data_IF_029572418931
#
_entry.id   IF_029572418931
#
_cell.length_a   1.000
_cell.length_b   1.000
_cell.length_c   1.000
_cell.angle_alpha   90.00
_cell.angle_beta   90.00
_cell.angle_gamma   90.00
#
_symmetry.space_group_name_H-M   'P 1'
#
loop_
_entity.id
_entity.type
_entity.pdbx_description
1 polymer ?
#
# COMPACT_ATOMS: atom_id res chain seq x y z
N UNK A 1 3.29 6.96 -10.97
CA UNK A 1 2.38 6.42 -9.83
C UNK A 1 2.79 6.63 -8.60
N UNK A 2 2.00 6.74 -7.19
CA UNK A 2 2.76 7.08 -6.15
C UNK A 2 2.02 5.27 -5.44
N UNK A 3 3.19 5.06 -4.60
CA UNK A 3 3.32 4.26 -4.31
C UNK A 3 3.64 3.84 -2.09
N UNK A 4 2.40 3.73 -1.50
CA UNK A 4 2.76 3.05 -0.26
C UNK A 4 1.82 2.18 0.51
N UNK A 5 2.09 1.95 1.62
CA UNK A 5 1.20 1.24 2.61
C UNK A 5 0.83 1.95 3.40
N UNK A 6 -0.73 1.23 3.61
CA UNK A 6 -1.76 1.80 4.75
C UNK A 6 -1.56 1.41 6.00
N UNK A 7 -0.92 1.13 6.84
CA UNK A 7 -1.19 0.22 8.28
C UNK A 7 -2.38 0.13 8.86
N UNK A 8 -3.05 -0.89 9.61
CA UNK A 8 -3.57 -1.19 9.96
C UNK A 8 -3.73 -2.41 11.12
N UNK A 9 -4.46 -2.71 11.44
CA UNK A 9 -4.77 -4.22 12.31
C UNK A 9 -5.97 -5.33 11.90
N UNK A 10 -5.87 -6.59 11.91
CA UNK A 10 -6.42 -7.48 11.57
C UNK A 10 -7.08 -8.27 13.04
N UNK A 11 -8.17 -8.40 12.88
CA UNK A 11 -8.41 -8.81 14.56
C UNK A 11 -7.75 -8.54 15.60
N UNK A 12 -6.84 -7.80 16.17
CA UNK A 12 -6.05 -7.64 17.07
C UNK A 12 -4.98 -6.89 16.92
N UNK A 13 -3.98 -6.29 17.97
CA UNK A 13 -2.70 -5.70 17.92
C UNK A 13 -1.61 -6.36 17.42
N UNK A 14 -1.75 -7.64 17.62
CA UNK A 14 -0.85 -8.61 17.39
C UNK A 14 -0.71 -8.85 15.84
N UNK A 15 -1.93 -8.88 14.95
CA UNK A 15 -1.97 -9.44 13.71
C UNK A 15 -1.84 -7.27 12.87
N UNK A 16 -0.50 -7.05 13.05
CA UNK A 16 -1.03 -5.92 12.10
C UNK A 16 -0.43 -5.90 10.29
N UNK A 17 -1.76 -5.15 9.76
CA UNK A 17 -1.88 -5.19 7.92
C UNK A 17 -1.56 -4.31 7.48
N UNK A 18 -1.30 -4.27 6.26
CA UNK A 18 -0.52 -3.21 5.32
C UNK A 18 -1.40 -3.09 3.97
N UNK A 19 -1.97 -2.31 3.78
CA UNK A 19 -2.75 -2.17 2.25
C UNK A 19 -1.39 -1.49 1.20
N UNK A 20 -1.07 -2.70 0.45
CA UNK A 20 -0.06 -2.17 -0.41
C UNK A 20 -0.96 -1.31 -1.42
N UNK A 21 -0.60 0.12 -1.90
CA UNK A 21 -1.73 0.47 -2.62
C UNK A 21 -0.89 1.67 -3.92
N UNK A 22 -0.99 1.40 -5.10
CA UNK A 22 -0.49 2.11 -6.05
C UNK A 22 -1.66 2.89 -6.64
N UNK A 23 -1.25 4.65 -6.80
CA UNK A 23 -2.35 5.38 -7.16
C UNK A 23 -1.93 6.41 -8.06
N UNK A 24 -2.27 6.82 -9.41
CA UNK A 24 -1.92 7.71 -10.61
C UNK A 24 -1.61 8.99 -10.01
N UNK A 25 -0.71 9.65 -10.01
CA UNK A 25 -0.49 11.03 -9.49
C UNK A 25 -0.76 11.91 -10.37
N UNK A 26 -1.68 11.76 -10.75
CA UNK A 26 -2.49 13.10 -11.77
C UNK A 26 -3.74 12.69 -11.86
N UNK A 27 -4.60 11.48 -12.21
CA UNK A 27 -5.59 10.48 -12.05
C UNK A 27 -6.14 10.36 -10.79
N UNK A 28 -5.42 10.42 -9.61
CA UNK A 28 -5.56 9.75 -8.48
C UNK A 28 -6.54 8.43 -8.53
N UNK A 29 -6.49 7.68 -9.03
CA UNK A 29 -7.02 6.15 -9.55
C UNK A 29 -6.28 5.07 -8.96
N UNK A 30 -6.85 4.26 -7.67
CA UNK A 30 -5.90 3.37 -7.13
C UNK A 30 -5.96 2.26 -8.40
N UNK A 31 -4.92 2.35 -8.92
CA UNK A 31 -4.74 1.15 -10.23
C UNK A 31 -4.46 -0.49 -9.04
N UNK A 32 -3.87 -0.62 -8.26
CA UNK A 32 -3.62 -1.74 -7.72
C UNK A 32 -3.47 -1.84 -6.48
N UNK A 33 -3.81 -2.93 -5.36
CA UNK A 33 -3.43 -3.01 -4.46
C UNK A 33 -3.46 -4.37 -3.56
N UNK A 34 -3.09 -4.75 -2.59
CA UNK A 34 -2.74 -6.13 -1.86
C UNK A 34 -2.44 -5.71 -0.43
N UNK A 35 -3.04 -6.73 0.07
CA UNK A 35 -2.52 -6.74 1.73
C UNK A 35 -1.42 -7.79 2.14
N UNK A 36 -0.72 -7.33 2.72
CA UNK A 36 0.03 -7.90 3.90
C UNK A 36 -0.26 -8.19 4.89
N UNK A 37 0.20 -8.90 5.92
CA UNK A 37 -0.11 -9.29 7.14
C UNK A 37 1.40 -9.90 7.78
N UNK A 38 1.44 -9.09 9.28
CA UNK A 38 2.55 -8.79 9.92
C UNK A 38 2.88 -9.57 11.09
N UNK A 39 3.74 -10.03 11.64
CA UNK A 39 4.18 -10.35 12.83
C UNK A 39 4.63 -8.90 13.60
N UNK A 40 3.04 -8.83 15.17
CA UNK A 40 3.78 -7.17 15.92
C UNK A 40 5.21 -7.07 16.46
N UNK A 41 5.84 -6.19 15.80
CA UNK A 41 6.90 -5.89 16.04
C UNK A 41 7.26 -4.71 17.29
N UNK A 42 8.55 -3.82 17.78
CA UNK A 42 8.30 -3.14 18.83
C UNK A 42 7.92 -3.41 19.86
N UNK A 43 8.10 -2.28 20.76
CA UNK A 43 7.94 -1.87 21.93
C UNK A 43 6.67 -2.69 22.51
N UNK A 44 6.87 -3.89 23.65
CA UNK A 44 5.68 -4.38 24.05
C UNK A 44 5.96 -4.42 25.35
N UNK A 45 5.11 -4.80 26.58
CA UNK A 45 4.60 -5.43 27.53
C UNK A 45 5.06 -6.85 27.54
N UNK A 46 5.44 -7.38 28.72
CA UNK A 46 5.49 -8.49 29.30
C UNK A 46 4.67 -9.51 28.56
N UNK A 47 3.07 -9.13 29.26
CA UNK A 47 1.99 -9.67 28.64
C UNK A 47 1.45 -9.58 27.34
N UNK A 48 1.95 -8.32 26.96
CA UNK A 48 1.56 -8.55 25.06
C UNK A 48 2.61 -9.31 24.60
N UNK A 49 4.12 -9.82 24.86
CA UNK A 49 5.13 -10.91 24.36
C UNK A 49 4.56 -12.17 24.58
N UNK A 50 3.98 -12.55 25.85
CA UNK A 50 3.26 -13.66 26.10
C UNK A 50 2.06 -13.64 25.25
N UNK A 51 1.19 -13.04 25.30
CA UNK A 51 0.18 -13.46 24.28
C UNK A 51 0.44 -13.82 22.79
N UNK A 52 1.64 -12.74 22.15
CA UNK A 52 2.24 -12.81 21.05
C UNK A 52 2.90 -13.70 20.58
N UNK A 53 3.25 -14.49 21.64
CA UNK A 53 4.09 -16.24 21.78
C UNK A 53 3.06 -16.97 21.53
N UNK A 54 1.70 -16.95 22.29
CA UNK A 54 0.76 -18.05 22.04
C UNK A 54 -0.15 -17.71 20.63
N UNK A 55 0.30 -16.75 20.14
CA UNK A 55 -0.49 -16.39 18.71
C UNK A 55 0.40 -17.19 17.81
N UNK A 56 1.60 -17.15 18.22
CA UNK A 56 2.75 -17.25 17.28
C UNK A 56 2.73 -19.29 17.20
N UNK A 57 2.20 -19.44 18.25
CA UNK A 57 1.92 -20.93 17.87
C UNK A 57 1.09 -21.85 16.97
N UNK A 58 0.32 -21.08 16.89
CA UNK A 58 -1.46 -20.81 16.08
C UNK A 58 -1.20 -20.32 14.73
N UNK A 59 -0.88 -19.46 14.53
CA UNK A 59 0.05 -18.88 13.19
C UNK A 59 0.79 -17.90 12.82
N UNK A 60 1.23 -18.03 12.27
CA UNK A 60 2.76 -16.66 11.96
C UNK A 60 2.21 -16.40 10.41
N UNK A 61 2.60 -15.15 10.25
CA UNK A 61 2.19 -14.26 8.51
C UNK A 61 3.35 -14.95 7.86
N UNK A 62 3.19 -15.20 6.69
CA UNK A 62 4.45 -15.72 5.29
C UNK A 62 5.41 -14.68 5.48
N UNK A 63 6.52 -15.13 5.23
CA UNK A 63 8.03 -14.95 5.39
C UNK A 63 7.74 -13.78 4.21
N UNK A 64 8.98 -13.09 4.32
CA UNK A 64 8.64 -11.74 3.35
C UNK A 64 7.40 -10.88 2.50
N UNK A 65 6.17 -11.29 3.19
CA UNK A 65 4.86 -10.97 3.09
C UNK A 65 4.87 -9.48 2.27
N UNK A 66 5.53 -8.52 3.28
CA UNK A 66 5.64 -6.81 2.28
C UNK A 66 6.07 -7.71 1.03
N UNK A 67 7.32 -7.54 0.72
CA UNK A 67 7.72 -7.66 -0.21
C UNK A 67 6.95 -8.54 -1.76
N UNK A 68 6.77 -10.12 -1.11
CA UNK A 68 5.98 -10.30 -1.97
C UNK A 68 3.99 -9.67 -2.48
N UNK A 69 4.17 -9.01 -1.75
CA UNK A 69 2.64 -8.11 -1.62
C UNK A 69 2.77 -7.11 -2.42
N UNK A 70 3.92 -6.39 -2.47
CA UNK A 70 4.82 -5.35 -3.25
C UNK A 70 4.68 -5.19 -4.63
N UNK A 71 5.14 -6.72 -4.79
CA UNK A 71 5.57 -7.10 -6.32
C UNK A 71 4.58 -7.84 -6.92
N UNK A 72 3.60 -8.43 -6.33
CA UNK A 72 2.15 -8.65 -6.75
C UNK A 72 1.36 -6.98 -7.55
N UNK A 73 1.42 -6.07 -6.65
CA UNK A 73 0.96 -4.43 -6.75
C UNK A 73 1.81 -3.93 -8.30
N UNK A 74 3.25 -4.15 -8.12
CA UNK A 74 3.88 -3.64 -8.67
C UNK A 74 3.70 -4.45 -10.42
N UNK A 75 3.83 -5.52 -10.27
CA UNK A 75 3.41 -6.74 -11.56
C UNK A 75 2.22 -6.26 -12.68
N UNK A 76 0.79 -5.88 -11.78
CA UNK A 76 0.19 -5.80 -11.76
C UNK A 76 0.02 -4.22 -12.98
N UNK A 77 0.78 -3.41 -11.93
CA UNK A 77 1.09 -1.78 -12.69
C UNK A 77 1.72 -1.86 -14.62
N UNK A 78 3.03 -3.00 -13.80
CA UNK A 78 3.54 -2.75 -15.26
C UNK A 78 2.71 -3.93 -15.84
N UNK A 79 2.24 -4.60 -15.87
CA UNK A 79 1.15 -5.20 -16.62
C UNK A 79 0.13 -4.43 -17.79
N UNK A 80 -0.71 -3.68 -16.95
CA UNK A 80 -1.33 -2.42 -17.28
C UNK A 80 -0.39 -1.51 -18.30
N UNK A 81 0.59 -0.87 -17.76
CA UNK A 81 1.77 -0.17 -18.45
C UNK A 81 1.55 -1.20 -19.65
N UNK A 82 2.30 -1.64 -19.67
CA UNK A 82 2.96 -3.05 -21.15
C UNK A 82 1.93 -2.88 -21.61
N UNK A 83 0.53 -3.37 -21.61
CA UNK A 83 -0.72 -2.70 -22.39
C UNK A 83 -1.14 -1.61 -23.42
N UNK A 84 -0.61 -0.74 -23.18
CA UNK A 84 -0.60 0.55 -23.46
C UNK A 84 -0.76 0.50 -25.15
N UNK A 85 -1.21 1.65 -26.02
CA UNK A 85 -0.78 1.29 -27.48
C UNK A 85 0.76 2.08 -27.51
N UNK A 86 1.06 3.03 -26.69
CA UNK A 86 2.33 3.55 -26.81
C UNK A 86 2.49 3.65 -25.48
N UNK A 87 4.29 3.11 -25.03
CA UNK A 87 4.94 3.55 -24.02
C UNK A 87 5.55 5.01 -24.00
N UNK A 88 5.52 4.98 -22.73
CA UNK A 88 6.04 6.48 -22.32
C UNK A 88 6.85 6.48 -21.48
N UNK A 89 8.03 7.44 -20.61
CA UNK A 89 8.81 6.85 -19.81
C UNK A 89 7.79 6.77 -18.42
N UNK A 90 7.56 6.14 -17.54
CA UNK A 90 6.65 5.85 -16.50
C UNK A 90 8.18 6.07 -15.21
N UNK A 91 6.92 6.73 -14.05
CA UNK A 91 7.70 7.01 -12.73
C UNK A 91 6.94 6.10 -11.72
N UNK A 92 7.65 5.14 -11.17
CA UNK A 92 7.10 4.84 -9.46
C UNK A 92 7.97 5.84 -8.25
N UNK A 93 6.73 6.33 -7.71
CA UNK A 93 7.31 7.19 -7.03
C UNK A 93 7.20 6.10 -5.48
N UNK A 94 7.85 6.39 -4.49
CA UNK A 94 7.73 5.53 -3.29
C UNK A 94 8.34 6.17 -2.02
N UNK A 95 8.26 5.45 -1.13
CA UNK A 95 9.38 6.13 0.49
C UNK A 95 10.87 5.49 0.01
N UNK A 96 11.09 5.22 1.22
CA UNK A 96 12.46 5.10 1.09
C UNK A 96 12.68 3.63 1.99
N UNK A 97 11.24 2.72 2.10
CA UNK A 97 11.30 1.45 2.48
C UNK A 97 12.37 0.23 1.60
N UNK A 98 13.04 -0.66 1.94
CA UNK A 98 14.05 -0.64 1.35
C UNK A 98 13.27 -2.34 0.94
N UNK A 99 12.17 -2.68 1.25
CA UNK A 99 11.23 -3.69 0.46
C UNK A 99 10.78 -3.19 -0.66
N UNK A 100 10.34 -1.86 -0.89
CA UNK A 100 10.00 -1.75 -2.49
C UNK A 100 10.68 -1.60 -3.34
N UNK A 101 12.40 -1.31 -2.96
CA UNK A 101 13.37 -1.63 -4.10
C UNK A 101 13.60 -2.99 -4.45
N UNK A 102 13.40 -3.93 -3.38
CA UNK A 102 13.49 -5.55 -3.31
C UNK A 102 12.52 -5.84 -4.23
N UNK A 103 11.49 -5.93 -4.26
CA UNK A 103 9.54 -5.92 -4.92
C UNK A 103 10.33 -5.84 -6.40
N UNK A 104 11.02 -4.56 -6.37
CA UNK A 104 10.93 -3.80 -8.09
C UNK A 104 12.16 -4.89 -8.77
N UNK A 105 13.07 -4.81 -8.07
CA UNK A 105 14.27 -5.64 -8.24
C UNK A 105 14.14 -7.03 -8.79
N UNK A 106 13.33 -7.72 -8.65
CA UNK A 106 12.75 -9.31 -8.05
C UNK A 106 11.69 -9.19 -9.45
N UNK A 107 11.81 -8.25 -10.20
CA UNK A 107 10.70 -8.65 -11.17
C UNK A 107 11.07 -8.57 -12.69
N UNK A 108 11.14 -9.29 -13.53
CA UNK A 108 11.85 -9.73 -14.94
C UNK A 108 11.35 -8.48 -15.52
N UNK A 109 10.09 -8.23 -15.43
CA UNK A 109 9.58 -7.24 -16.59
C UNK A 109 10.04 -5.60 -16.20
N UNK A 110 10.71 -5.26 -14.75
CA UNK A 110 10.81 -4.10 -14.20
C UNK A 110 12.23 -4.24 -14.71
N UNK A 111 13.10 -5.30 -14.62
CA UNK A 111 14.39 -5.46 -15.27
C UNK A 111 14.70 -5.01 -16.53
N UNK A 112 13.75 -5.56 -17.71
CA UNK A 112 13.51 -5.29 -18.89
C UNK A 112 13.43 -3.90 -19.48
N UNK A 113 12.19 -3.49 -18.35
CA UNK A 113 11.78 -1.77 -18.72
C UNK A 113 13.15 -0.89 -18.67
N UNK A 114 13.54 -1.38 -17.47
CA UNK A 114 14.29 -0.19 -17.07
C UNK A 114 15.80 -0.30 -17.98
N UNK A 115 15.96 -1.69 -18.61
CA UNK A 115 17.17 -1.81 -19.44
C UNK A 115 17.26 -0.79 -20.61
N UNK A 116 15.46 -1.09 -21.29
CA UNK A 116 15.05 0.14 -22.34
C UNK A 116 15.04 1.60 -21.73
N UNK A 117 14.89 2.03 -20.42
CA UNK A 117 14.96 3.42 -19.68
C UNK A 117 13.29 3.69 -19.78
N UNK A 118 12.51 3.10 -20.03
CA UNK A 118 10.94 3.41 -20.35
C UNK A 118 10.39 3.24 -18.77
N UNK A 119 10.84 2.96 -17.49
CA UNK A 119 10.60 2.93 -15.91
C UNK A 119 11.50 3.53 -15.75
N UNK A 120 11.21 4.32 -14.26
CA UNK A 120 12.12 4.72 -13.15
C UNK A 120 11.76 4.39 -11.66
N UNK A 121 12.20 3.92 -10.98
CA UNK A 121 11.93 4.34 -9.38
C UNK A 121 12.43 5.24 -8.80
N UNK A 122 11.72 6.41 -8.23
CA UNK A 122 12.21 7.26 -7.38
C UNK A 122 12.03 7.10 -5.71
N UNK A 123 13.04 6.98 -4.77
CA UNK A 123 12.69 7.56 -3.87
C UNK A 123 12.02 8.69 -3.18
N UNK A 124 11.07 8.95 -2.75
CA UNK A 124 11.03 10.22 -1.85
C UNK A 124 11.19 10.18 -0.60
N UNK A 125 11.87 11.23 0.41
CA UNK A 125 12.32 11.00 1.92
C UNK A 125 10.57 11.29 2.39
N UNK A 126 10.76 10.77 3.10
CA UNK A 126 9.21 10.55 4.76
C UNK A 126 9.45 12.09 5.70
N UNK A 127 10.59 12.86 5.32
CA UNK A 127 10.67 13.70 6.17
C UNK A 127 10.42 14.89 5.18
N UNK A 128 9.69 15.04 3.84
CA UNK A 128 9.30 16.03 2.86
C UNK A 128 8.03 16.52 3.67
N UNK A 129 7.66 17.95 3.26
CA UNK A 129 5.79 18.05 3.62
C UNK A 129 5.23 17.39 2.56
N UNK A 130 4.21 17.22 2.69
CA UNK A 130 3.05 16.15 2.34
C UNK A 130 2.02 17.16 1.95
N UNK A 131 2.54 17.75 1.05
CA UNK A 131 1.82 19.24 0.28
C UNK A 131 1.41 18.04 -1.40
N UNK A 132 0.77 19.00 -2.18
CA UNK A 132 0.52 18.25 -3.62
C UNK A 132 1.78 18.27 -4.09
N UNK A 133 2.66 19.17 -3.91
CA UNK A 133 4.14 18.83 -4.68
C UNK A 133 4.93 17.65 -4.57
N UNK A 134 4.54 16.86 -3.62
CA UNK A 134 4.99 16.16 -3.08
C UNK A 134 4.47 14.54 -4.05
N UNK A 135 5.46 14.26 -4.37
CA UNK A 135 4.92 12.97 -5.19
C UNK A 135 4.72 11.97 -4.85
N UNK A 136 4.41 11.38 -3.44
CA UNK A 136 3.46 10.64 -2.78
C UNK A 136 2.29 11.24 -2.36
N UNK A 137 2.18 12.63 -2.58
CA UNK A 137 0.71 13.55 -2.43
C UNK A 137 -0.76 12.30 -2.62
N UNK A 138 -0.78 12.05 -4.03
CA UNK A 138 -1.95 10.98 -4.02
C UNK A 138 -2.38 9.93 -3.29
N UNK A 139 -0.90 9.19 -2.91
CA UNK A 139 -1.53 7.93 -2.39
C UNK A 139 -1.52 8.33 -0.95
N UNK A 140 -0.85 9.32 -0.04
CA UNK A 140 -1.12 10.30 1.08
C UNK A 140 -2.63 11.01 1.52
N UNK A 141 -3.30 11.53 0.47
CA UNK A 141 -4.86 11.66 0.33
C UNK A 141 -5.36 10.65 0.33
N UNK A 142 -5.22 9.46 -0.58
CA UNK A 142 -5.98 8.60 -0.18
C UNK A 142 -6.28 7.42 1.58
N UNK A 143 -4.48 7.66 1.73
CA UNK A 143 -4.78 6.80 3.21
C UNK A 143 -5.54 7.75 4.16
N UNK A 144 -5.46 9.24 4.19
CA UNK A 144 -6.47 9.96 4.96
C UNK A 144 -7.71 9.63 4.59
N UNK A 145 -8.20 9.61 3.26
CA UNK A 145 -9.57 9.55 3.16
C UNK A 145 -10.20 7.86 3.65
N UNK A 146 -9.21 7.21 3.59
CA UNK A 146 -9.65 5.86 3.91
C UNK A 146 -9.90 6.21 5.83
N UNK A 147 -8.90 6.32 6.20
CA UNK A 147 -8.80 6.50 7.67
C UNK A 147 -10.13 7.20 8.28
N UNK A 148 -10.16 8.51 7.53
CA UNK A 148 -11.45 9.40 7.70
C UNK A 148 -12.95 8.48 7.67
N UNK A 149 -12.48 7.69 7.09
CA UNK A 149 -14.19 7.35 6.46
C UNK A 149 -14.56 5.77 6.90
N UNK A 150 -13.75 4.90 7.31
CA UNK A 150 -13.42 3.66 7.81
C UNK A 150 -12.59 3.62 9.37
N UNK A 151 -13.81 3.21 10.04
CA UNK A 151 -13.01 3.21 11.52
C UNK A 151 -12.13 2.01 11.65
N UNK A 152 -12.39 1.34 10.79
CA UNK A 152 -11.72 -0.54 10.73
C UNK A 152 -10.20 0.39 10.39
N UNK A 153 -9.91 0.97 9.71
CA UNK A 153 -8.40 1.34 9.44
C UNK A 153 -7.91 2.60 10.55
N UNK A 154 -8.50 3.15 11.42
CA UNK A 154 -7.72 4.28 11.97
C UNK A 154 -6.71 3.52 12.56
N UNK A 155 -5.66 4.18 13.40
CA UNK A 155 -4.66 3.74 13.74
C UNK A 155 -4.93 3.20 14.96
N UNK A 156 -5.78 3.94 15.72
CA UNK A 156 -6.00 3.92 17.22
C UNK A 156 -7.03 2.86 17.77
N UNK A 157 -7.60 2.47 16.39
CA UNK A 157 -8.54 1.22 16.71
C UNK A 157 -7.93 -0.19 16.45
N UNK A 158 -8.00 -0.85 17.64
CA UNK A 158 -7.91 -2.43 17.90
C UNK A 158 -9.00 -3.19 16.97
N UNK A 159 -10.25 -2.42 16.36
CA UNK A 159 -11.20 -2.75 15.93
C UNK A 159 -10.94 -3.00 14.24
N UNK A 160 -10.33 -3.35 13.75
CA UNK A 160 -9.92 -4.40 12.73
C UNK A 160 -11.14 -5.52 12.05
N UNK A 161 -11.39 -5.37 10.57
CA UNK A 161 -12.19 -6.53 10.53
C UNK A 161 -11.84 -8.39 11.52
N UNK A 162 -12.73 -9.47 11.48
CA UNK A 162 -12.05 -10.79 11.86
C UNK A 162 -11.28 -11.43 10.86
N UNK A 163 -11.67 -11.33 9.95
CA UNK A 163 -11.32 -11.86 8.60
C UNK A 163 -10.66 -10.82 7.16
N UNK A 164 -9.50 -11.71 6.81
CA UNK A 164 -8.78 -10.75 5.69
C UNK A 164 -10.04 -10.68 4.43
N UNK A 165 -10.80 -11.48 4.26
CA UNK A 165 -12.04 -11.44 3.04
C UNK A 165 -13.07 -10.32 3.28
N UNK A 166 -13.19 -9.99 4.54
CA UNK A 166 -14.23 -8.99 4.87
C UNK A 166 -13.25 -7.78 4.95
N UNK A 167 -11.84 -7.85 4.92
CA UNK A 167 -10.60 -6.35 5.06
C UNK A 167 -10.76 -6.04 3.17
N UNK A 168 -10.52 -7.08 2.58
CA UNK A 168 -10.14 -6.67 1.67
C UNK A 168 -11.54 -6.16 1.16
N UNK A 169 -12.83 -6.91 0.91
CA UNK A 169 -13.91 -6.84 0.43
C UNK A 169 -14.40 -4.87 0.92
N UNK A 170 -13.78 -4.67 2.28
CA UNK A 170 -14.24 -3.41 2.29
C UNK A 170 -13.56 -2.42 1.36
N UNK A 171 -12.37 -2.57 1.95
CA UNK A 171 -10.93 -1.80 0.94
C UNK A 171 -11.66 -1.60 -0.99
N UNK A 172 -12.25 -2.79 -1.37
CA UNK A 172 -12.44 -2.48 -2.61
C UNK A 172 -13.61 -1.90 -2.66
N UNK A 173 -14.92 -1.99 -2.02
CA UNK A 173 -15.95 -1.11 -1.88
C UNK A 173 -15.41 0.61 -1.55
N UNK A 174 -14.39 0.85 -0.63
CA UNK A 174 -14.05 2.00 -0.44
C UNK A 174 -13.62 2.55 -1.76
N UNK A 175 -12.30 1.81 -2.34
CA UNK A 175 -11.64 2.05 -3.26
C UNK A 175 -12.62 2.74 -4.47
N UNK A 176 -13.78 2.01 -4.74
CA UNK A 176 -14.80 1.74 -5.73
C UNK A 176 -15.24 3.40 -5.88
N UNK A 177 -16.07 3.06 -3.94
CA UNK A 177 -16.71 4.51 -3.90
C UNK A 177 -15.67 5.74 -4.16
N UNK A 178 -14.53 5.69 -3.52
CA UNK A 178 -13.44 7.13 -4.03
C UNK A 178 -13.33 7.13 -5.71
N UNK A 179 -13.21 5.91 -6.31
CA UNK A 179 -12.66 6.37 -8.00
C UNK A 179 -14.02 6.75 -8.79
N UNK A 180 -15.34 6.28 -8.02
CA UNK A 180 -16.79 6.13 -9.34
C UNK A 180 -17.44 7.34 -8.60
N UNK A 181 -17.80 7.38 -7.37
CA UNK A 181 -18.83 8.13 -6.99
C UNK A 181 -18.34 9.67 -6.16
N UNK A 182 -17.19 9.47 -5.26
CA UNK A 182 -16.76 10.64 -4.72
C UNK A 182 -16.70 12.00 -5.84
N UNK A 183 -17.24 12.94 -5.34
CA UNK A 183 -17.22 14.27 -6.11
C UNK A 183 -15.76 14.78 -5.92
N UNK A 184 -15.20 15.03 -6.72
CA UNK A 184 -13.35 15.38 -6.46
C UNK A 184 -13.94 17.09 -6.88
N UNK A 185 -13.38 17.29 -5.65
CA UNK A 185 -13.63 19.05 -4.96
C UNK A 185 -12.27 19.57 -5.40
N UNK A 186 -11.41 18.82 -5.99
CA UNK A 186 -9.81 19.70 -5.84
C UNK A 186 -9.75 21.14 -6.05
N UNK A 187 -10.85 21.50 -7.09
CA UNK A 187 -10.95 23.24 -7.54
C UNK A 187 -12.27 23.75 -6.50
N UNK A 188 -12.60 23.43 -5.32
CA UNK A 188 -13.40 24.49 -4.75
C UNK A 188 -12.96 25.56 -4.60
N UNK A 189 -12.54 26.82 -5.67
CA UNK A 189 -12.59 27.91 -5.69
C UNK A 189 -14.43 28.55 -5.87
#
# INVERSE_FOLDING_TARGET
IAFDGIESYLRSQYIPDNFNIAVGCTSQVPYAFTLSLFRRRGRMTDVQKKNRTVLDTIWRPEPRSLVTSCRTVFRDVLSLYMNRPALSPFVINTDEKDEYKTALKDLPEWRHLSELHLVEHRTVSSRLPRTRRNPLFPVNYLDREIRKNSAAHCRETVRGDREVGMTMARMVITLGYHTFRKPYRIDNR
#
